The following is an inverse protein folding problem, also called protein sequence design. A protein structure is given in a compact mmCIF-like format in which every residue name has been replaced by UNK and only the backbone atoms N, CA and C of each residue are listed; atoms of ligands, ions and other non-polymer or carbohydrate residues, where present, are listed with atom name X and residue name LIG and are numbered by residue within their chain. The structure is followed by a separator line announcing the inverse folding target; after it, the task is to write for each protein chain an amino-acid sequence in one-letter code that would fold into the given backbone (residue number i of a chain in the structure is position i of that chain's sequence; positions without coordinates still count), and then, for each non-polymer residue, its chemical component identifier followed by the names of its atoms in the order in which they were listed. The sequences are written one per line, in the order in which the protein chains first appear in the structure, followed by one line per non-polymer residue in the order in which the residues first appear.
data_IF_454839157682
#
_entry.id   IF_454839157682
#
_cell.length_a   1.000
_cell.length_b   1.000
_cell.length_c   1.000
_cell.angle_alpha   90.00
_cell.angle_beta   90.00
_cell.angle_gamma   90.00
#
_symmetry.space_group_name_H-M   'P 1'
#
loop_
_entity.id
_entity.type
_entity.pdbx_description
1 polymer ?
#
# COMPACT_ATOMS: atom_id res chain seq x y z
N UNK A 1 -7.38 15.28 0.52
CA UNK A 1 -7.71 16.24 -0.81
C UNK A 1 -7.00 17.81 -0.68
N UNK A 2 -6.54 17.83 -1.51
CA UNK A 2 -5.82 19.42 -1.79
C UNK A 2 -7.11 20.47 -1.88
N UNK A 3 -6.89 21.38 -1.63
CA UNK A 3 -7.97 22.74 -2.01
C UNK A 3 -7.99 22.74 -3.61
N UNK A 4 -9.07 23.96 -4.17
CA UNK A 4 -9.01 23.69 -5.19
C UNK A 4 -7.57 24.63 -6.01
N UNK A 5 -7.39 25.43 -5.70
CA UNK A 5 -5.86 26.86 -6.22
C UNK A 5 -4.56 25.55 -6.15
N UNK A 6 -4.69 24.28 -5.19
CA UNK A 6 -3.74 23.68 -5.32
C UNK A 6 -3.97 22.73 -6.31
N UNK A 7 -5.05 22.47 -6.90
CA UNK A 7 -5.51 20.96 -7.58
C UNK A 7 -5.22 22.01 -8.98
N UNK A 8 -5.59 23.28 -9.26
CA UNK A 8 -5.49 24.48 -10.30
C UNK A 8 -3.97 24.32 -11.03
N UNK A 9 -3.01 23.52 -9.96
CA UNK A 9 -1.75 23.93 -10.98
C UNK A 9 -1.89 22.67 -11.37
N UNK A 10 -2.72 21.36 -11.80
CA UNK A 10 -2.08 19.97 -12.08
C UNK A 10 -2.84 19.75 -13.11
N UNK A 11 -1.66 19.55 -14.34
CA UNK A 11 -2.14 19.30 -15.52
C UNK A 11 -2.77 17.58 -15.61
N UNK A 12 -3.83 17.05 -15.06
CA UNK A 12 -4.42 15.94 -15.04
C UNK A 12 -5.22 15.58 -16.44
N UNK A 13 -4.03 14.43 -17.20
CA UNK A 13 -5.16 14.15 -17.79
C UNK A 13 -6.14 13.50 -18.04
N UNK A 14 -7.59 13.05 -18.19
CA UNK A 14 -8.83 12.30 -17.91
C UNK A 14 -7.74 10.67 -17.69
N UNK A 15 -7.36 9.95 -18.01
CA UNK A 15 -6.28 8.93 -18.66
C UNK A 15 -5.71 9.08 -17.21
N UNK A 16 -5.28 10.10 -16.69
CA UNK A 16 -4.12 10.20 -15.65
C UNK A 16 -4.70 10.22 -14.50
N UNK A 17 -6.50 10.80 -14.51
CA UNK A 17 -7.26 11.07 -13.07
C UNK A 17 -7.39 9.41 -12.20
N UNK A 18 -7.69 8.37 -12.80
CA UNK A 18 -7.56 7.56 -12.06
C UNK A 18 -6.49 7.23 -10.86
N UNK A 19 -5.38 7.62 -11.65
CA UNK A 19 -3.81 6.91 -10.98
C UNK A 19 -3.95 8.37 -9.96
N UNK A 20 -3.90 9.16 -9.98
CA UNK A 20 -4.33 10.62 -9.36
C UNK A 20 -4.59 10.34 -8.37
N UNK A 21 -6.57 9.74 -8.53
CA UNK A 21 -7.03 9.82 -7.33
C UNK A 21 -6.43 8.58 -6.02
N UNK A 22 -5.93 7.56 -6.85
CA UNK A 22 -5.54 5.71 -6.13
C UNK A 22 -4.26 6.64 -5.35
N UNK A 23 -3.48 7.51 -5.98
CA UNK A 23 -2.24 7.78 -5.12
C UNK A 23 -2.29 8.41 -3.98
N UNK A 24 -3.96 9.57 -3.76
CA UNK A 24 -4.05 10.10 -3.03
C UNK A 24 -5.13 9.77 -1.68
N UNK A 25 -5.11 8.37 -2.04
CA UNK A 25 -6.13 7.70 -1.00
C UNK A 25 -5.27 6.67 -0.20
N UNK A 26 -5.43 5.78 0.99
CA UNK A 26 -4.94 5.07 1.82
C UNK A 26 -6.26 3.93 1.75
N UNK A 27 -6.33 2.84 1.17
CA UNK A 27 -7.55 1.73 0.82
C UNK A 27 -7.75 1.95 2.27
N UNK A 28 -7.12 1.49 3.25
CA UNK A 28 -7.96 1.67 4.88
C UNK A 28 -8.77 2.80 5.17
N UNK A 29 -9.93 2.91 5.78
CA UNK A 29 -10.74 4.45 6.43
C UNK A 29 -10.40 4.65 7.57
N UNK A 30 -9.21 5.47 7.35
CA UNK A 30 -8.47 6.48 8.58
C UNK A 30 -8.85 7.29 8.85
N UNK A 31 -9.46 7.78 10.46
CA UNK A 31 -9.70 8.71 11.45
C UNK A 31 -8.29 9.86 11.66
N UNK A 32 -8.36 10.74 11.89
CA UNK A 32 -7.16 11.45 12.22
C UNK A 32 -6.21 10.92 13.28
N UNK A 33 -7.53 10.35 14.11
CA UNK A 33 -6.30 9.82 15.76
C UNK A 33 -6.25 8.67 15.33
N UNK A 34 -6.16 7.62 14.77
CA UNK A 34 -5.63 6.92 13.95
C UNK A 34 -4.39 7.07 13.48
N UNK A 35 -4.19 8.12 12.27
CA UNK A 35 -2.97 8.32 11.98
C UNK A 35 -2.25 9.12 12.77
N UNK A 36 -3.08 9.33 13.96
CA UNK A 36 -1.60 10.19 15.01
C UNK A 36 -1.18 8.61 15.31
N UNK A 37 -1.70 7.56 16.07
CA UNK A 37 -0.66 6.68 16.64
C UNK A 37 0.57 5.79 15.52
N UNK A 38 0.41 6.33 14.69
CA UNK A 38 1.36 6.10 13.27
C UNK A 38 2.92 6.31 13.95
N UNK A 39 4.17 5.37 13.74
CA UNK A 39 5.38 6.09 14.55
C UNK A 39 5.87 6.72 13.47
N UNK A 40 6.57 8.09 13.83
CA UNK A 40 7.20 8.90 12.64
C UNK A 40 8.22 7.97 11.80
N UNK A 41 7.97 8.80 10.46
CA UNK A 41 8.65 7.84 9.63
C UNK A 41 7.62 6.13 8.86
N UNK A 42 6.40 6.09 9.43
CA UNK A 42 5.71 4.78 8.93
C UNK A 42 5.38 5.65 7.31
N UNK A 43 5.46 4.26 6.56
CA UNK A 43 4.68 4.43 5.53
C UNK A 43 3.58 2.90 5.03
N UNK A 44 2.62 3.37 4.80
CA UNK A 44 1.24 2.78 4.21
C UNK A 44 1.26 2.87 2.95
N UNK A 45 0.94 1.56 2.17
CA UNK A 45 0.57 1.57 0.67
C UNK A 45 -0.52 2.94 0.36
N UNK A 46 -0.59 3.46 -0.84
CA UNK A 46 -1.91 4.04 -1.47
C UNK A 46 -2.70 2.97 -2.16
N UNK A 47 -3.76 3.88 -2.88
CA UNK A 47 -4.22 3.13 -3.56
C UNK A 47 -3.62 2.60 -4.90
N UNK A 48 -3.28 3.74 -4.97
CA UNK A 48 -2.07 3.20 -6.75
C UNK A 48 -1.13 2.23 -6.43
N UNK A 49 -1.15 1.09 -6.88
CA UNK A 49 0.11 0.05 -7.06
C UNK A 49 1.48 0.74 -7.01
N UNK A 50 2.50 0.15 -6.21
CA UNK A 50 3.89 1.07 -6.28
C UNK A 50 4.12 2.39 -6.04
N UNK A 51 2.95 3.20 -5.26
CA UNK A 51 3.10 4.18 -4.17
C UNK A 51 2.50 4.33 -2.98
N UNK A 52 3.52 4.73 -2.42
CA UNK A 52 3.63 4.66 -0.40
C UNK A 52 3.47 6.17 0.18
N UNK A 53 2.87 6.08 0.67
CA UNK A 53 2.40 7.78 1.61
C UNK A 53 3.06 7.25 2.84
N UNK A 54 3.93 8.18 3.39
CA UNK A 54 4.91 8.70 4.76
C UNK A 54 3.38 9.47 5.45
N UNK A 55 4.09 8.49 6.71
CA UNK A 55 3.12 9.66 7.58
C UNK A 55 4.29 9.80 8.82
N UNK A 56 4.24 11.21 9.18
CA UNK A 56 4.77 12.12 10.09
C UNK A 56 4.26 12.97 11.04
N UNK A 57 4.38 12.38 12.24
CA UNK A 57 3.39 13.63 12.99
C UNK A 57 4.56 14.06 14.32
N UNK A 58 4.74 15.53 13.41
CA UNK A 58 5.68 16.52 14.00
C UNK A 58 4.97 17.29 15.42
N UNK A 59 3.95 16.86 15.86
CA UNK A 59 3.36 16.81 17.44
C UNK A 59 2.56 18.83 16.96
N UNK A 60 3.46 19.81 17.54
CA UNK A 60 2.52 21.19 17.33
C UNK A 60 2.82 21.45 15.88
N UNK A 61 3.68 21.08 14.91
CA UNK A 61 3.55 21.36 13.78
C UNK A 61 2.42 20.44 13.02
N UNK A 62 1.93 19.54 13.26
CA UNK A 62 1.21 18.58 12.93
C UNK A 62 1.19 17.69 12.50
N UNK A 63 0.78 16.89 11.47
CA UNK A 63 0.62 15.49 11.20
C UNK A 63 0.61 15.63 9.45
N UNK A 64 1.48 14.79 9.04
CA UNK A 64 1.92 15.29 7.91
C UNK A 64 1.82 13.74 6.81
N UNK A 65 1.27 14.18 5.61
CA UNK A 65 1.38 12.65 4.10
C UNK A 65 2.52 13.08 3.29
N UNK A 66 3.30 12.42 3.29
CA UNK A 66 4.10 12.91 1.84
C UNK A 66 4.53 14.57 1.90
N UNK A 67 4.52 15.12 2.99
CA UNK A 67 5.12 16.28 3.09
C UNK A 67 4.00 17.46 3.34
N UNK A 68 2.99 16.88 3.11
CA UNK A 68 1.69 17.74 2.85
C UNK A 68 0.92 17.69 4.17
N UNK A 69 0.80 18.69 4.97
CA UNK A 69 0.32 18.63 6.19
C UNK A 69 -1.27 18.71 6.23
N UNK A 70 -1.93 17.76 7.19
CA UNK A 70 -3.61 17.76 7.04
C UNK A 70 -3.91 18.63 8.27
N UNK A 71 -4.81 19.83 7.00
CA UNK A 71 -5.14 20.96 7.14
C UNK A 71 -6.28 21.07 8.30
N UNK A 72 -7.70 20.09 7.53
CA UNK A 72 -8.78 20.26 7.96
C UNK A 72 -8.92 18.20 8.21
N UNK A 73 -8.83 18.04 9.23
CA UNK A 73 -9.34 16.63 9.62
C UNK A 73 -10.82 16.15 9.60
N UNK A 74 -10.93 14.68 9.27
CA UNK A 74 -12.27 14.36 9.54
C UNK A 74 -13.25 14.81 8.64
N UNK A 75 -13.35 15.34 7.40
CA UNK A 75 -14.29 16.12 6.70
C UNK A 75 -15.72 15.00 6.14
N UNK A 76 -15.23 13.81 6.09
CA UNK A 76 -16.28 13.19 5.56
C UNK A 76 -16.61 11.89 6.59
N UNK A 77 -17.76 12.85 7.14
CA UNK A 77 -18.07 12.00 8.91
C UNK A 77 -18.99 11.38 8.85
N UNK A 78 -20.00 10.61 7.88
CA UNK A 78 -20.75 9.70 7.54
C UNK A 78 -20.61 8.89 6.32
N UNK A 79 -19.77 8.70 5.99
CA UNK A 79 -19.05 7.51 4.76
C UNK A 79 -18.37 6.59 4.85
N UNK A 80 -18.52 5.96 4.31
CA UNK A 80 -17.66 4.51 3.93
C UNK A 80 -16.47 4.97 3.94
N UNK A 81 -15.86 6.23 3.39
CA UNK A 81 -14.67 6.80 3.13
C UNK A 81 -14.37 7.94 4.31
N UNK A 82 -12.88 8.39 4.68
CA UNK A 82 -12.73 9.27 5.37
C UNK A 82 -11.71 10.02 4.55
N UNK A 83 -11.86 11.22 4.63
CA UNK A 83 -11.41 12.42 3.81
C UNK A 83 -10.71 13.73 4.82
N UNK A 84 -10.06 13.68 4.19
CA UNK A 84 -8.90 14.87 5.09
C UNK A 84 -8.39 15.94 4.05
N UNK A 85 -8.23 16.74 4.09
CA UNK A 85 -8.37 18.28 4.01
C UNK A 85 -6.60 18.53 3.82
N UNK A 86 -5.63 18.41 3.03
CA UNK A 86 -4.01 18.36 2.74
C UNK A 86 -3.76 19.98 2.37
N UNK A 87 -2.52 20.44 2.69
CA UNK A 87 -2.12 21.46 2.80
C UNK A 87 -1.50 21.96 0.66
N UNK A 88 -1.45 20.23 0.08
CA UNK A 88 -0.61 20.21 -0.92
C UNK A 88 -1.43 18.78 -1.89
N UNK A 89 -0.95 19.03 -3.27
CA UNK A 89 -1.20 17.33 -3.49
C UNK A 89 0.28 16.55 -3.06
N UNK A 90 -0.28 15.31 -3.04
CA UNK A 90 0.93 14.26 -2.92
C UNK A 90 2.01 14.04 -3.93
N UNK A 91 2.99 14.64 -3.52
CA UNK A 91 4.36 14.13 -4.50
C UNK A 91 5.06 12.51 -4.39
N UNK A 92 4.89 11.96 -5.22
CA UNK A 92 6.31 10.77 -4.77
C UNK A 92 7.18 11.04 -5.60
N UNK A 93 8.73 10.39 -4.92
CA UNK A 93 9.44 10.10 -5.80
C UNK A 93 9.77 9.38 -6.31
N UNK A 94 10.17 9.51 -7.60
CA UNK A 94 10.31 8.59 -8.38
C UNK A 94 10.99 7.22 -8.10
N UNK A 95 9.84 5.68 -7.78
CA UNK A 95 10.86 4.71 -7.53
C UNK A 95 11.78 4.39 -6.30
N UNK A 96 11.37 4.44 -5.23
CA UNK A 96 12.11 3.19 -4.67
C UNK A 96 11.24 1.90 -4.96
N UNK A 97 12.49 0.58 -5.49
CA UNK A 97 11.67 -0.33 -5.82
C UNK A 97 11.50 -1.12 -4.38
N UNK A 98 10.13 -1.38 -4.27
CA UNK A 98 9.65 -2.25 -3.48
C UNK A 98 9.90 -3.47 -4.06
N UNK A 99 11.23 -3.98 -3.61
CA UNK A 99 11.07 -5.88 -4.24
C UNK A 99 9.79 -5.98 -3.65
N UNK A 100 8.82 -6.62 -4.65
CA UNK A 100 8.07 -7.13 -4.31
C UNK A 100 8.78 -8.20 -3.28
N UNK A 101 8.33 -8.40 -2.28
CA UNK A 101 9.08 -9.96 -1.46
C UNK A 101 8.42 -11.32 -2.17
N UNK A 102 9.77 -11.87 -2.74
CA UNK A 102 9.80 -12.80 -3.11
C UNK A 102 8.36 -13.99 -2.77
N UNK A 103 7.44 -13.81 -3.45
CA UNK A 103 6.75 -14.83 -3.53
C UNK A 103 6.81 -16.01 -2.81
N UNK A 104 6.23 -17.13 -1.79
CA UNK A 104 6.89 -17.81 -1.35
C UNK A 104 7.09 -18.88 -2.11
N UNK A 105 8.41 -19.60 -2.58
CA UNK A 105 8.46 -20.15 -3.98
C UNK A 105 8.07 -21.64 -3.22
N UNK A 106 7.24 -22.03 -3.90
CA UNK A 106 6.76 -23.22 -3.47
C UNK A 106 7.33 -24.11 -4.54
N UNK A 107 7.99 -25.05 -3.79
CA UNK A 107 9.11 -25.94 -3.59
C UNK A 107 8.57 -27.42 -4.29
N UNK A 108 7.86 -26.84 -5.48
CA UNK A 108 7.73 -28.40 -6.25
C UNK A 108 7.75 -27.83 -7.79
N UNK A 109 9.18 -28.25 -8.07
CA UNK A 109 9.29 -29.51 -9.32
C UNK A 109 11.05 -29.87 -9.89
N UNK A 110 11.30 -30.78 -10.01
CA UNK A 110 11.82 -31.60 -10.86
C UNK A 110 13.34 -31.23 -11.18
N UNK A 111 14.48 -32.11 -10.50
CA UNK A 111 15.37 -32.08 -11.38
C UNK A 111 15.58 -33.18 -12.48
N UNK A 112 15.84 -33.34 -13.23
CA UNK A 112 15.84 -34.49 -14.42
C UNK A 112 16.96 -34.34 -14.95
N UNK A 113 18.16 -34.91 -14.16
CA UNK A 113 19.22 -35.57 -15.62
C UNK A 113 19.45 -37.02 -14.64
N UNK A 114 18.89 -37.82 -15.45
CA UNK A 114 19.82 -39.13 -16.24
C UNK A 114 20.06 -40.17 -15.18
N UNK A 115 19.25 -41.23 -14.85
CA UNK A 115 18.95 -42.55 -14.82
C UNK A 115 20.00 -43.06 -13.86
N UNK A 116 18.89 -44.29 -12.61
CA UNK A 116 19.64 -45.60 -12.80
C UNK A 116 18.16 -46.16 -11.95
N UNK A 117 17.62 -46.95 -12.25
CA UNK A 117 17.06 -47.84 -11.65
C UNK A 117 17.43 -49.04 -10.48
N UNK A 118 17.04 -49.31 -9.53
CA UNK A 118 16.17 -50.73 -9.30
C UNK A 118 15.04 -50.63 -8.53
N UNK A 119 14.16 -51.53 -8.92
CA UNK A 119 12.72 -51.64 -8.22
C UNK A 119 12.66 -52.38 -6.47
N UNK A 120 12.11 -51.78 -5.65
CA UNK A 120 11.33 -52.38 -4.41
C UNK A 120 10.22 -52.48 -4.24
N UNK A 121 9.90 -53.92 -3.73
CA UNK A 121 8.60 -54.42 -3.54
C UNK A 121 7.21 -53.56 -2.77
N UNK A 122 6.47 -53.43 -2.84
CA UNK A 122 4.88 -53.19 -2.51
C UNK A 122 5.04 -54.00 -1.32
N UNK A 123 4.62 -53.04 0.61
CA UNK A 123 3.91 -53.73 1.02
C UNK A 123 3.08 -53.11 1.72
N UNK A 124 1.60 -53.53 2.35
CA UNK A 124 0.06 -53.14 2.22
C UNK A 124 -0.18 -53.60 3.16
N UNK A 125 -0.54 -52.10 4.31
CA UNK A 125 -1.17 -52.65 5.74
C UNK A 125 -2.63 -51.88 5.99
N UNK A 126 -3.22 -53.29 6.79
CA UNK A 126 -4.50 -53.29 7.10
C UNK A 126 -5.13 -52.14 7.66
N UNK A 127 -6.62 -52.08 7.25
CA UNK A 127 -7.06 -50.84 8.15
C UNK A 127 -7.30 -51.74 9.83
N UNK A 128 -8.02 -50.65 10.25
CA UNK A 128 -7.91 -50.62 11.97
C UNK A 128 -9.83 -50.16 12.01
N UNK A 129 -10.30 -51.34 13.06
CA UNK A 129 -11.39 -51.47 13.23
C UNK A 129 -12.41 -50.50 13.99
#
# INVERSE_FOLDING_TARGET
MPNDEDLSHFSITPDELHDFLLSHSIPTPLLLNHLMHFPNGSVVPSGLPNKVISITNSGRAGLFVNNARIVTPNVCQNSQIRCHGISAALTFENGLPFHRFPEPRDSSKNRNDSSSTPSVKKMSMPPFK
#
